data_IF_303265612020
#
_entry.id   IF_303265612020
#
_cell.length_a   1.000
_cell.length_b   1.000
_cell.length_c   1.000
_cell.angle_alpha   90.00
_cell.angle_beta   90.00
_cell.angle_gamma   90.00
#
_symmetry.space_group_name_H-M   'P 1'
#
loop_
_entity.id
_entity.type
_entity.pdbx_description
1 polymer ?
#
# COMPACT_ATOMS: atom_id res chain seq x y z
N UNK A 1 -12.26 61.62 9.75
CA UNK A 1 -11.83 60.39 8.40
C UNK A 1 -11.86 59.35 8.80
N UNK A 2 -13.28 58.50 8.95
CA UNK A 2 -13.32 56.85 8.93
C UNK A 2 -12.08 56.15 8.37
N UNK A 3 -11.18 55.93 9.30
CA UNK A 3 -10.50 54.43 8.51
C UNK A 3 -11.43 53.10 8.66
N UNK A 4 -11.77 52.42 8.17
CA UNK A 4 -12.23 51.56 7.59
C UNK A 4 -11.24 50.14 7.24
N UNK A 5 -10.77 50.05 8.60
CA UNK A 5 -9.23 49.23 8.10
C UNK A 5 -10.18 47.84 7.95
N UNK A 6 -10.16 47.10 6.96
CA UNK A 6 -11.00 45.87 6.14
C UNK A 6 -10.05 45.15 6.32
N UNK A 7 -9.85 44.27 7.52
CA UNK A 7 -8.87 43.49 7.51
C UNK A 7 -9.07 42.06 6.68
N UNK A 8 -8.43 42.04 5.94
CA UNK A 8 -8.73 41.40 4.58
C UNK A 8 -8.33 39.75 5.80
N UNK A 9 -9.14 38.83 6.34
CA UNK A 9 -8.81 37.84 6.69
C UNK A 9 -8.61 36.91 5.45
N UNK A 10 -7.38 36.33 5.00
CA UNK A 10 -6.59 35.68 4.25
C UNK A 10 -7.57 33.96 4.74
N UNK A 11 -8.74 33.81 4.19
CA UNK A 11 -8.75 32.27 4.18
C UNK A 11 -7.64 31.74 2.97
N UNK A 12 -6.49 31.73 3.57
CA UNK A 12 -6.03 30.51 2.62
C UNK A 12 -6.87 29.42 2.23
N UNK A 13 -7.12 29.05 1.30
CA UNK A 13 -7.95 28.26 0.96
C UNK A 13 -7.31 26.37 1.39
N UNK A 14 -5.94 27.00 1.72
CA UNK A 14 -5.36 25.53 1.83
C UNK A 14 -4.83 25.59 3.55
N UNK A 15 -5.32 26.16 4.09
CA UNK A 15 -4.82 26.71 5.49
C UNK A 15 -3.37 26.63 5.74
N UNK A 16 -3.55 26.80 7.26
CA UNK A 16 -1.72 27.90 7.86
C UNK A 16 -1.36 26.41 7.90
N UNK A 17 0.09 26.44 7.02
CA UNK A 17 0.91 25.28 6.70
C UNK A 17 1.36 24.92 8.42
N UNK A 18 1.05 24.29 8.82
CA UNK A 18 1.86 23.97 10.45
C UNK A 18 3.34 23.20 10.04
N UNK A 19 4.11 23.35 11.12
CA UNK A 19 5.68 22.43 10.97
C UNK A 19 5.56 21.00 10.26
N UNK A 20 4.22 20.34 11.12
CA UNK A 20 3.74 18.99 10.76
C UNK A 20 3.12 18.50 9.76
N UNK A 21 2.08 19.55 9.34
CA UNK A 21 1.71 19.25 7.92
C UNK A 21 2.68 19.71 6.69
N UNK A 22 3.30 19.86 6.68
CA UNK A 22 5.06 20.26 5.84
C UNK A 22 5.69 18.91 5.94
N UNK A 23 6.04 18.46 7.49
CA UNK A 23 6.64 17.65 7.06
C UNK A 23 6.20 15.83 6.85
N UNK A 24 4.68 15.79 6.91
CA UNK A 24 3.64 15.26 6.56
C UNK A 24 3.88 15.09 4.53
N UNK A 25 3.52 16.21 4.09
CA UNK A 25 3.49 15.90 2.80
C UNK A 25 5.02 15.66 2.04
N UNK A 26 6.33 16.74 3.21
CA UNK A 26 7.70 16.00 2.68
C UNK A 26 8.04 14.79 3.01
N UNK A 27 7.74 13.92 4.06
CA UNK A 27 7.59 12.20 4.28
C UNK A 27 6.72 11.25 2.72
N UNK A 28 5.49 11.55 2.48
CA UNK A 28 4.85 11.49 1.61
C UNK A 28 5.97 11.65 -0.33
N UNK A 29 6.06 12.74 -0.13
CA UNK A 29 7.04 13.08 -1.20
C UNK A 29 8.25 11.60 -1.20
N UNK A 30 9.00 11.85 -0.35
CA UNK A 30 10.20 10.90 -0.26
C UNK A 30 9.42 9.57 -0.60
N UNK A 31 8.10 9.01 0.24
CA UNK A 31 7.92 7.54 0.11
C UNK A 31 7.20 7.73 -1.41
N UNK A 32 6.78 8.11 -2.32
CA UNK A 32 6.52 8.36 -3.65
C UNK A 32 7.84 8.30 -4.52
N UNK A 33 8.71 8.99 -4.01
CA UNK A 33 9.80 8.66 -5.01
C UNK A 33 10.60 7.35 -4.36
N UNK A 34 10.06 7.04 -3.58
CA UNK A 34 11.03 5.57 -3.08
C UNK A 34 10.58 4.57 -3.63
N UNK A 35 9.19 3.94 -3.94
CA UNK A 35 8.49 3.55 -4.65
C UNK A 35 8.39 3.62 -6.23
N UNK A 36 8.93 4.99 -6.50
CA UNK A 36 8.82 5.21 -7.97
C UNK A 36 10.05 4.84 -8.27
N UNK A 37 11.31 4.30 -7.92
CA UNK A 37 12.58 4.10 -8.09
C UNK A 37 12.60 3.11 -8.18
N UNK A 38 11.95 2.23 -7.46
CA UNK A 38 11.70 0.71 -6.90
C UNK A 38 10.80 -0.10 -8.36
N UNK A 39 9.99 0.83 -8.78
CA UNK A 39 9.51 0.36 -9.84
C UNK A 39 9.90 0.30 -11.33
N UNK A 40 10.78 2.01 -11.45
CA UNK A 40 11.11 1.99 -12.62
C UNK A 40 12.49 0.95 -12.83
N UNK A 41 13.42 0.97 -11.47
CA UNK A 41 14.30 -0.21 -11.51
C UNK A 41 13.79 -1.70 -12.36
N UNK A 42 12.00 -1.86 -11.60
CA UNK A 42 11.38 -3.33 -11.74
C UNK A 42 11.27 -3.06 -13.42
N UNK A 43 10.81 -1.80 -13.94
CA UNK A 43 10.19 -1.62 -15.48
C UNK A 43 11.84 -2.06 -16.23
N UNK A 44 13.03 -1.30 -15.90
CA UNK A 44 14.44 -1.15 -16.50
C UNK A 44 14.73 -2.70 -16.73
N UNK A 45 14.46 -4.06 -15.47
CA UNK A 45 15.11 -5.20 -15.39
C UNK A 45 13.86 -6.05 -16.41
N UNK A 46 12.79 -5.76 -16.65
CA UNK A 46 12.01 -6.39 -17.16
C UNK A 46 12.00 -5.67 -18.86
N UNK A 47 12.89 -4.73 -19.38
CA UNK A 47 13.14 -4.64 -20.45
C UNK A 47 14.59 -5.11 -21.07
N UNK A 48 15.17 -5.80 -20.19
CA UNK A 48 16.50 -6.29 -20.19
C UNK A 48 16.75 -8.01 -20.09
N UNK A 49 15.26 -8.36 -19.56
CA UNK A 49 15.55 -9.67 -19.60
C UNK A 49 14.41 -10.38 -20.59
N UNK A 50 15.48 -11.73 -21.61
CA UNK A 50 14.48 -12.66 -22.19
C UNK A 50 13.41 -13.35 -21.79
N UNK A 51 13.67 -13.59 -20.48
CA UNK A 51 12.88 -14.56 -19.69
C UNK A 51 11.70 -14.01 -18.26
N UNK A 52 10.95 -13.81 -18.86
CA UNK A 52 9.73 -13.20 -17.89
C UNK A 52 7.98 -13.87 -17.81
N UNK A 53 7.78 -14.12 -17.28
CA UNK A 53 6.65 -14.86 -16.95
C UNK A 53 5.52 -14.45 -17.84
N UNK A 54 4.01 -15.43 -18.40
CA UNK A 54 3.26 -14.48 -19.12
C UNK A 54 2.36 -13.89 -17.72
N UNK A 55 1.48 -12.87 -17.93
CA UNK A 55 0.67 -12.84 -17.16
C UNK A 55 -0.88 -13.48 -16.67
N UNK A 56 -0.76 -13.66 -15.23
CA UNK A 56 -1.67 -14.70 -15.01
C UNK A 56 -1.30 -16.33 -14.33
N UNK A 57 0.06 -16.45 -15.35
CA UNK A 57 0.75 -17.62 -14.37
C UNK A 57 1.16 -18.09 -13.21
N UNK A 58 1.85 -16.83 -12.84
CA UNK A 58 2.59 -17.02 -11.33
C UNK A 58 1.05 -16.29 -10.59
N UNK A 59 0.14 -15.40 -11.04
CA UNK A 59 -0.21 -14.50 -10.01
C UNK A 59 -2.10 -15.30 -9.68
N UNK A 60 -2.52 -15.58 -8.79
CA UNK A 60 -3.85 -15.64 -8.98
C UNK A 60 -4.91 -14.41 -8.54
N UNK A 61 -5.08 -14.43 -9.92
CA UNK A 61 -5.65 -12.94 -10.86
C UNK A 61 -6.92 -12.67 -9.29
N UNK A 62 -8.15 -13.39 -9.20
CA UNK A 62 -9.40 -13.52 -8.12
C UNK A 62 -8.57 -12.99 -7.23
N UNK A 63 -7.81 -13.96 -6.16
CA UNK A 63 -7.25 -13.49 -4.87
C UNK A 63 -6.90 -11.81 -4.73
N UNK A 64 -5.48 -11.70 -5.39
CA UNK A 64 -4.93 -10.69 -5.95
C UNK A 64 -6.11 -9.47 -6.23
N UNK A 65 -6.81 -9.47 -6.90
CA UNK A 65 -7.98 -8.75 -7.10
C UNK A 65 -9.23 -8.88 -5.91
N UNK A 66 -9.45 -9.22 -5.12
CA UNK A 66 -10.11 -9.31 -4.23
C UNK A 66 -9.25 -8.75 -2.86
N UNK A 67 -8.21 -8.68 -3.09
CA UNK A 67 -7.52 -8.21 -2.17
C UNK A 67 -7.17 -6.96 -2.29
N UNK A 68 -6.80 -6.02 -3.61
CA UNK A 68 -7.00 -4.83 -4.03
C UNK A 68 -8.41 -4.42 -3.89
N UNK A 69 -9.16 -4.88 -4.12
CA UNK A 69 -10.95 -4.50 -3.21
C UNK A 69 -10.75 -4.50 -2.10
N UNK A 70 -10.39 -4.96 -1.39
CA UNK A 70 -10.44 -4.67 0.05
C UNK A 70 -9.56 -3.68 0.19
N UNK A 71 -8.35 -3.39 0.03
CA UNK A 71 -7.96 -1.84 -0.02
C UNK A 71 -8.77 -0.94 -0.22
N UNK A 72 -9.63 -0.80 -1.16
CA UNK A 72 -9.78 0.75 -1.89
C UNK A 72 -11.31 0.67 -0.71
N UNK A 73 -12.05 -0.60 -0.31
CA UNK A 73 -12.78 -0.02 0.48
C UNK A 73 -11.93 0.27 1.87
N UNK A 74 -11.23 0.20 2.13
CA UNK A 74 -10.34 0.42 3.92
C UNK A 74 -10.12 1.47 3.81
N UNK A 75 -9.88 2.40 2.23
CA UNK A 75 -9.31 3.89 2.32
C UNK A 75 -10.95 4.32 2.04
N UNK A 76 -11.69 3.56 1.67
CA UNK A 76 -12.93 4.20 2.03
C UNK A 76 -13.38 4.19 3.06
N UNK A 77 -13.55 3.74 4.50
CA UNK A 77 -13.83 3.39 5.24
C UNK A 77 -12.77 4.74 6.43
N UNK A 78 -11.64 4.64 5.92
CA UNK A 78 -10.93 5.89 6.24
C UNK A 78 -11.57 7.36 6.51
N UNK A 79 -12.09 7.40 5.20
CA UNK A 79 -12.66 9.19 4.48
C UNK A 79 -13.68 8.54 5.73
N UNK A 80 -14.60 7.68 5.46
CA UNK A 80 -15.75 8.04 6.93
C UNK A 80 -15.46 8.43 8.12
N UNK A 81 -14.37 7.57 9.06
CA UNK A 81 -13.79 8.07 10.19
C UNK A 81 -13.15 9.70 10.23
N UNK A 82 -12.85 9.91 9.28
CA UNK A 82 -12.13 11.78 9.03
C UNK A 82 -13.71 11.95 9.01
N UNK A 83 -14.62 11.93 8.21
CA UNK A 83 -15.78 12.48 8.35
C UNK A 83 -16.33 12.74 9.34
N UNK A 84 -16.88 11.63 10.52
CA UNK A 84 -17.13 11.16 11.42
C UNK A 84 -16.47 12.26 12.77
N UNK A 85 -15.27 12.40 12.86
CA UNK A 85 -14.91 13.44 13.22
C UNK A 85 -14.49 14.47 13.34
N UNK A 86 -15.22 15.13 12.21
CA UNK A 86 -15.41 16.51 11.52
C UNK A 86 -16.55 16.80 12.13
N UNK A 87 -18.04 15.76 12.53
CA UNK A 87 -19.10 15.81 13.53
C UNK A 87 -18.85 16.03 14.88
N UNK A 88 -17.55 15.52 14.78
CA UNK A 88 -17.42 15.58 16.74
C UNK A 88 -17.99 14.16 17.30
N UNK A 89 -18.23 13.40 16.12
CA UNK A 89 -18.66 12.09 16.54
C UNK A 89 -17.80 10.60 17.02
N UNK A 90 -17.25 10.92 18.37
CA UNK A 90 -16.06 10.03 18.55
C UNK A 90 -16.59 8.38 18.42
N UNK A 91 -17.91 7.71 18.62
CA UNK A 91 -17.85 6.50 18.66
C UNK A 91 -17.69 6.09 17.01
N UNK A 92 -18.57 7.02 16.36
CA UNK A 92 -18.20 7.07 14.44
C UNK A 92 -16.86 6.58 14.16
N UNK A 93 -15.68 7.50 14.39
CA UNK A 93 -14.99 7.84 14.06
C UNK A 93 -14.13 6.21 15.03
N UNK A 94 -14.32 5.66 15.92
CA UNK A 94 -13.18 4.72 16.53
C UNK A 94 -13.99 3.63 15.48
N UNK A 95 -15.32 3.22 15.13
CA UNK A 95 -15.85 2.13 14.45
C UNK A 95 -15.22 2.22 13.00
N UNK A 96 -15.09 3.05 12.34
CA UNK A 96 -14.46 3.27 11.24
C UNK A 96 -13.29 3.18 11.24
N UNK A 97 -12.06 3.84 12.02
CA UNK A 97 -10.48 2.99 12.34
C UNK A 97 -10.83 2.33 12.44
N UNK A 98 -11.33 1.25 13.41
CA UNK A 98 -11.64 -0.52 13.94
C UNK A 98 -11.86 -1.22 12.44
N UNK A 99 -12.68 -0.36 11.46
CA UNK A 99 -13.08 -1.26 10.32
C UNK A 99 -11.94 -1.48 9.36
N UNK A 100 -11.32 0.00 9.37
CA UNK A 100 -10.54 0.13 8.90
C UNK A 100 -8.99 -0.75 8.67
N UNK A 101 -8.87 -0.57 10.23
CA UNK A 101 -7.53 -1.65 10.88
C UNK A 101 -7.77 -3.14 10.58
N UNK A 102 -9.04 -3.49 10.49
CA UNK A 102 -9.36 -4.94 9.85
C UNK A 102 -9.16 -5.21 8.44
N UNK A 103 -9.75 -4.73 7.92
CA UNK A 103 -9.42 -4.45 6.34
C UNK A 103 -7.58 -4.55 6.30
N UNK A 104 -7.13 -3.71 6.47
CA UNK A 104 -5.40 -3.61 6.72
C UNK A 104 -5.07 -4.76 7.27
N UNK A 105 -5.50 -5.27 8.23
CA UNK A 105 -4.87 -7.14 9.15
C UNK A 105 -5.05 -7.52 7.63
N UNK A 106 -6.58 -8.36 7.23
CA UNK A 106 -6.65 -8.84 6.13
C UNK A 106 -6.27 -8.88 5.05
N UNK A 107 -6.16 -7.95 4.44
CA UNK A 107 -5.09 -7.85 2.92
C UNK A 107 -3.66 -7.99 3.60
N UNK A 108 -3.11 -7.61 4.95
CA UNK A 108 -1.60 -8.74 4.98
C UNK A 108 -1.85 -9.89 5.22
N UNK A 109 -2.66 -10.79 5.96
CA UNK A 109 -2.72 -12.07 5.37
C UNK A 109 -2.88 -12.59 4.47
N UNK A 110 -3.82 -12.51 3.35
CA UNK A 110 -3.89 -12.67 2.21
C UNK A 110 -2.72 -12.36 1.46
N UNK A 111 -1.81 -11.19 1.45
CA UNK A 111 -0.78 -11.23 0.86
C UNK A 111 0.29 -12.43 1.56
N UNK A 112 0.41 -12.42 2.97
CA UNK A 112 1.40 -13.29 3.85
C UNK A 112 0.89 -14.79 3.17
N UNK A 113 0.04 -14.96 2.57
CA UNK A 113 -0.55 -16.26 2.47
C UNK A 113 -0.30 -16.46 0.86
N UNK A 114 -0.41 -15.60 0.15
CA UNK A 114 0.22 -15.71 -1.82
C UNK A 114 1.61 -15.90 -1.10
N UNK A 115 2.51 -15.14 -0.76
CA UNK A 115 3.82 -15.60 -0.29
C UNK A 115 4.10 -16.82 -0.05
N UNK A 116 3.80 -17.38 1.03
CA UNK A 116 3.73 -18.17 1.87
C UNK A 116 3.81 -19.42 0.27
N UNK A 117 2.79 -19.47 -0.54
CA UNK A 117 2.02 -20.30 -1.64
C UNK A 117 3.45 -20.03 -2.53
N UNK A 118 3.78 -19.26 -3.09
CA UNK A 118 4.74 -18.48 -3.73
C UNK A 118 6.74 -19.40 -3.67
N UNK A 119 6.43 -19.26 -2.17
CA UNK A 119 7.38 -19.63 -1.60
C UNK A 119 8.16 -21.20 -1.06
N UNK A 120 7.00 -21.79 -0.58
CA UNK A 120 6.63 -23.08 -0.62
C UNK A 120 6.53 -24.24 -2.04
N UNK A 121 6.24 -23.60 -3.20
CA UNK A 121 6.07 -24.48 -4.69
C UNK A 121 4.66 -24.67 -4.54
N UNK A 122 3.78 -23.83 -5.76
CA UNK A 122 3.23 -25.46 -6.57
C UNK A 122 2.96 -25.69 -7.21
N UNK A 123 2.53 -26.70 -7.44
CA UNK A 123 2.65 -27.74 -8.95
C UNK A 123 2.20 -26.31 -10.56
N UNK A 124 1.41 -26.23 -10.39
CA UNK A 124 1.06 -24.86 -11.07
C UNK A 124 2.42 -23.70 -11.47
N UNK A 125 2.93 -23.42 -10.63
CA UNK A 125 4.11 -22.57 -10.43
C UNK A 125 5.32 -23.35 -10.68
N UNK A 126 5.70 -24.47 -10.65
CA UNK A 126 7.01 -25.76 -10.18
C UNK A 126 6.56 -25.52 -12.44
N UNK A 127 5.58 -26.02 -12.65
CA UNK A 127 5.33 -25.84 -14.23
C UNK A 127 5.64 -24.76 -15.27
N UNK A 128 4.77 -23.75 -14.64
CA UNK A 128 5.23 -22.24 -15.42
C UNK A 128 6.79 -22.29 -15.15
N UNK A 129 7.43 -22.21 -13.78
CA UNK A 129 8.87 -21.87 -14.15
C UNK A 129 9.84 -22.77 -15.27
N UNK A 130 9.53 -23.79 -15.24
CA UNK A 130 10.52 -24.68 -15.75
C UNK A 130 9.85 -24.80 -17.24
N UNK A 131 8.84 -24.19 -17.42
CA UNK A 131 8.81 -23.59 -19.02
C UNK A 131 9.66 -22.53 -19.38
N UNK A 132 9.75 -21.47 -18.82
CA UNK A 132 10.39 -20.57 -18.85
C UNK A 132 12.31 -20.88 -18.33
N UNK A 133 13.13 -21.93 -18.66
CA UNK A 133 14.51 -21.99 -18.07
C UNK A 133 14.79 -22.17 -16.68
N UNK A 134 13.84 -21.57 -16.22
CA UNK A 134 14.20 -21.65 -14.04
C UNK A 134 14.04 -22.73 -13.63
N UNK A 135 15.19 -22.96 -13.47
CA UNK A 135 15.83 -24.50 -12.66
C UNK A 135 15.27 -24.29 -10.39
N UNK A 136 13.70 -24.43 -10.79
CA UNK A 136 13.86 -24.55 -9.30
C UNK A 136 11.94 -24.57 -9.24
N UNK A 137 11.52 -25.47 -7.58
CA UNK A 137 9.93 -25.40 -7.48
C UNK A 137 9.73 -23.83 -7.14
N UNK A 138 10.20 -23.10 -6.50
CA UNK A 138 9.49 -22.01 -5.75
C UNK A 138 9.89 -20.83 -6.05
N UNK A 139 9.26 -20.07 -6.65
CA UNK A 139 9.35 -18.90 -6.67
C UNK A 139 10.04 -17.82 -5.73
N UNK A 140 11.28 -17.82 -5.29
CA UNK A 140 12.17 -17.14 -4.44
C UNK A 140 12.80 -15.67 -4.71
N UNK A 141 13.26 -14.90 -3.76
CA UNK A 141 14.15 -13.90 -4.24
C UNK A 141 15.48 -13.75 -4.75
N UNK A 142 15.83 -15.28 -4.91
CA UNK A 142 16.93 -15.31 -5.81
C UNK A 142 16.95 -16.12 -7.29
N UNK A 143 15.32 -16.50 -7.06
CA UNK A 143 14.65 -17.12 -8.13
C UNK A 143 14.78 -16.04 -9.72
N UNK A 144 15.62 -15.25 -10.26
CA UNK A 144 15.02 -14.62 -11.27
C UNK A 144 15.18 -13.30 -10.62
N UNK A 145 15.15 -11.88 -11.82
CA UNK A 145 14.98 -11.24 -12.20
C UNK A 145 13.48 -10.44 -11.79
N UNK A 146 12.69 -11.34 -11.97
CA UNK A 146 11.43 -11.56 -11.61
C UNK A 146 10.65 -11.58 -10.39
N UNK A 147 11.08 -12.80 -9.86
CA UNK A 147 10.66 -12.85 -8.34
C UNK A 147 11.92 -11.53 -7.16
N UNK A 148 12.87 -11.32 -7.66
CA UNK A 148 13.56 -10.38 -6.93
C UNK A 148 12.65 -8.91 -6.95
N UNK A 149 12.41 -8.52 -8.55
CA UNK A 149 11.63 -7.04 -8.17
C UNK A 149 10.00 -7.37 -7.82
N UNK A 150 9.53 -8.22 -8.13
CA UNK A 150 8.54 -8.71 -7.52
C UNK A 150 7.77 -8.59 -6.02
N UNK A 151 8.77 -9.07 -5.43
CA UNK A 151 9.16 -9.50 -3.53
C UNK A 151 9.64 -7.94 -3.14
N UNK A 152 10.98 -7.16 -3.88
CA UNK A 152 11.24 -6.04 -3.61
C UNK A 152 10.08 -5.19 -3.47
N UNK A 153 9.14 -5.11 -4.76
CA UNK A 153 8.28 -3.69 -4.58
C UNK A 153 6.92 -4.39 -3.68
N UNK A 154 6.38 -5.39 -3.45
CA UNK A 154 5.35 -5.96 -2.85
C UNK A 154 5.88 -5.91 -1.16
N UNK A 155 6.73 -6.57 -1.32
CA UNK A 155 7.06 -6.55 0.18
C UNK A 155 7.64 -4.63 1.00
N UNK A 156 7.94 -3.97 0.12
CA UNK A 156 8.24 -2.92 0.57
C UNK A 156 6.30 -1.76 0.88
N UNK A 157 5.67 -2.49 -0.44
CA UNK A 157 4.20 -2.28 0.37
C UNK A 157 3.69 -2.73 1.13
N UNK A 158 4.08 -4.21 1.39
CA UNK A 158 3.50 -4.87 2.76
C UNK A 158 3.61 -3.83 3.95
N UNK A 159 5.27 -3.90 3.96
CA UNK A 159 5.91 -3.16 5.12
C UNK A 159 4.82 -1.93 5.56
N UNK A 160 4.81 -1.08 4.46
CA UNK A 160 4.08 0.36 4.59
C UNK A 160 2.69 0.23 5.39
N UNK A 161 2.23 -0.79 4.58
CA UNK A 161 0.66 -1.16 5.05
C UNK A 161 0.64 -1.56 6.79
N UNK A 162 1.76 -2.67 6.89
CA UNK A 162 1.37 -3.03 8.38
C UNK A 162 2.08 -1.72 9.15
N UNK A 163 2.92 -1.23 8.86
CA UNK A 163 3.30 0.88 9.40
C UNK A 163 1.91 1.35 9.71
N UNK A 164 0.88 1.50 8.62
CA UNK A 164 -0.38 1.97 8.61
C UNK A 164 -1.00 1.52 9.66
N UNK A 165 -1.23 0.21 9.91
CA UNK A 165 -1.86 -0.61 10.31
C UNK A 165 -1.24 -0.25 12.05
N UNK A 166 -0.09 -0.71 12.10
CA UNK A 166 0.07 0.06 13.71
C UNK A 166 -0.30 1.43 14.11
N UNK A 167 0.06 2.40 12.82
CA UNK A 167 -0.26 3.57 13.77
C UNK A 167 -1.73 4.16 14.08
N UNK A 168 -2.47 3.40 13.39
CA UNK A 168 -4.09 3.62 13.29
C UNK A 168 -4.29 2.88 14.29
N UNK A 169 -3.65 1.91 15.01
CA UNK A 169 -4.19 0.98 16.05
C UNK A 169 -3.47 2.05 17.27
N UNK A 170 -2.22 2.86 17.25
CA UNK A 170 -2.01 3.54 18.09
C UNK A 170 -3.30 4.45 18.30
N UNK A 171 -3.49 5.44 17.17
CA UNK A 171 -4.43 6.06 17.40
C UNK A 171 -5.78 5.75 17.68
N UNK A 172 -6.43 4.94 17.63
CA UNK A 172 -7.62 3.52 18.20
C UNK A 172 -7.49 4.07 19.74
N UNK A 173 -6.42 3.35 20.01
CA UNK A 173 -6.22 3.33 21.42
C UNK A 173 -5.87 4.49 22.41
N UNK A 174 -5.53 6.01 21.78
CA UNK A 174 -5.45 7.17 22.55
C UNK A 174 -6.92 7.56 22.10
N UNK A 175 -7.57 7.23 20.99
CA UNK A 175 -8.72 8.05 21.08
C UNK A 175 -10.06 7.53 22.00
#
# INVERSE_FOLDING_TARGET
MTMNHTISIKRDPFGIASTGKLAMWLFLAMDAITFGVIIAGGIYLRLRTDQWPEAGQVLNIPLTSLNTFLLIMTSFTMVMGLNELKKDNQRGFKTFILLTIIGGIFFLVIQGYEYYHFVIGSTELGKALTSYGFSGISLLWTTGTFGSTFYATTSFHGLHVLAGVVYLSVILYQA
#
